data_IF_649326536934
#
_entry.id   IF_649326536934
#
_cell.length_a   1.000
_cell.length_b   1.000
_cell.length_c   1.000
_cell.angle_alpha   90.00
_cell.angle_beta   90.00
_cell.angle_gamma   90.00
#
_symmetry.space_group_name_H-M   'P 1'
#
loop_
_entity.id
_entity.type
_entity.pdbx_description
1 polymer ?
#
# COMPACT_ATOMS: atom_id res chain seq x y z
N UNK A 1 -16.23 -9.62 -15.17
CA UNK A 1 -16.43 -9.31 -13.51
C UNK A 1 -15.38 -8.18 -13.68
N UNK A 2 -15.68 -6.80 -12.87
CA UNK A 2 -15.54 -5.56 -12.64
C UNK A 2 -15.00 -6.26 -11.50
N UNK A 3 -13.29 -5.79 -11.93
CA UNK A 3 -12.98 -5.91 -10.91
C UNK A 3 -12.58 -3.97 -10.26
N UNK A 4 -13.53 -4.18 -9.05
CA UNK A 4 -13.59 -2.26 -9.00
C UNK A 4 -12.72 -2.29 -7.98
N UNK A 5 -11.07 -1.58 -8.80
CA UNK A 5 -10.14 -1.14 -8.04
C UNK A 5 -10.53 -0.57 -7.41
N UNK A 6 -10.43 -0.08 -5.76
CA UNK A 6 -10.71 0.08 -4.65
C UNK A 6 -8.93 0.94 -4.33
N UNK A 7 -9.01 1.70 -5.00
CA UNK A 7 -7.13 2.39 -5.25
C UNK A 7 -7.71 3.42 -4.20
N UNK A 8 -7.26 4.04 -3.09
CA UNK A 8 -7.49 5.02 -2.33
C UNK A 8 -6.23 5.57 -2.67
N UNK A 9 -6.31 7.15 -2.78
CA UNK A 9 -4.64 8.22 -2.91
C UNK A 9 -4.14 8.28 -1.64
N UNK A 10 -3.23 7.66 -0.98
CA UNK A 10 -2.68 8.73 0.06
C UNK A 10 -1.62 9.97 -0.79
N UNK A 11 -1.56 10.90 0.10
CA UNK A 11 -0.59 11.78 -0.07
C UNK A 11 0.18 11.86 1.19
N UNK A 12 2.01 11.97 1.13
CA UNK A 12 2.47 12.34 2.23
C UNK A 12 3.45 13.25 1.44
N UNK A 13 3.28 14.49 2.52
CA UNK A 13 4.70 15.16 2.36
C UNK A 13 6.17 14.51 3.29
N UNK A 14 6.98 14.63 2.71
CA UNK A 14 8.62 14.24 2.78
C UNK A 14 9.34 15.38 2.64
N UNK A 15 10.51 15.59 3.12
CA UNK A 15 11.58 16.39 2.71
C UNK A 15 12.23 15.75 1.45
N UNK A 16 12.88 17.48 0.41
CA UNK A 16 12.85 16.48 -0.68
C UNK A 16 14.43 16.08 -0.99
N UNK A 17 15.02 16.41 0.08
CA UNK A 17 16.53 15.51 0.28
C UNK A 17 16.13 14.17 0.38
N UNK A 18 15.64 13.47 1.38
CA UNK A 18 14.71 12.21 1.72
C UNK A 18 13.86 11.53 0.18
N UNK A 19 13.24 12.39 -0.53
CA UNK A 19 11.97 11.79 -1.64
C UNK A 19 13.41 11.95 -2.55
N UNK A 20 14.75 12.44 -3.07
CA UNK A 20 15.83 12.35 -3.95
C UNK A 20 16.19 10.81 -3.63
N UNK A 21 16.76 10.78 -1.88
CA UNK A 21 17.49 9.39 -2.22
C UNK A 21 16.44 8.46 -1.95
N UNK A 22 15.54 8.73 -1.89
CA UNK A 22 14.48 7.40 -1.97
C UNK A 22 13.91 6.89 -3.44
N UNK A 23 13.75 8.08 -4.31
CA UNK A 23 13.64 7.76 -5.74
C UNK A 23 15.01 7.11 -6.20
N UNK A 24 16.53 7.73 -5.80
CA UNK A 24 17.47 7.25 -6.49
C UNK A 24 17.71 5.88 -6.13
N UNK A 25 17.32 4.95 -4.82
CA UNK A 25 17.28 4.00 -4.67
C UNK A 25 16.50 2.93 -5.08
N UNK A 26 14.90 3.35 -4.91
CA UNK A 26 13.95 2.72 -6.11
C UNK A 26 14.64 2.37 -7.33
N UNK A 27 14.88 3.61 -8.22
CA UNK A 27 15.80 3.19 -9.55
C UNK A 27 16.75 2.02 -9.25
N UNK A 28 17.46 2.29 -8.53
CA UNK A 28 19.11 1.22 -8.37
C UNK A 28 18.46 -0.03 -8.52
N UNK A 29 17.19 -0.70 -7.88
CA UNK A 29 16.74 -1.56 -7.96
C UNK A 29 15.56 -2.13 -8.59
N UNK A 30 15.43 -1.28 -9.87
CA UNK A 30 14.20 -1.65 -10.63
C UNK A 30 12.69 -1.22 -10.38
N UNK A 31 12.58 -0.61 -8.95
CA UNK A 31 10.90 -0.59 -8.09
C UNK A 31 10.69 1.14 -8.70
N UNK A 32 9.68 1.02 -8.34
CA UNK A 32 9.10 2.37 -8.05
C UNK A 32 8.45 2.77 -6.73
N UNK A 33 8.95 4.08 -6.16
CA UNK A 33 8.51 4.62 -4.57
C UNK A 33 6.99 3.80 -4.14
N UNK A 34 6.19 3.96 -4.99
CA UNK A 34 4.82 3.74 -5.18
C UNK A 34 4.92 1.88 -4.54
N UNK A 35 5.35 0.88 -5.29
CA UNK A 35 5.84 -0.40 -4.95
C UNK A 35 6.37 -0.53 -3.10
N UNK A 36 7.59 0.05 -3.37
CA UNK A 36 8.12 0.41 -2.04
C UNK A 36 7.24 0.56 -0.44
N UNK A 37 6.77 1.92 -0.87
CA UNK A 37 5.45 1.87 0.02
C UNK A 37 4.75 1.78 0.11
N UNK A 38 3.97 0.50 -0.90
CA UNK A 38 2.94 -0.20 -0.24
C UNK A 38 3.78 -1.45 0.58
N UNK A 39 5.05 -1.89 0.08
CA UNK A 39 5.00 -3.21 0.70
C UNK A 39 5.61 -2.58 2.21
N UNK A 40 6.24 -1.27 2.51
CA UNK A 40 6.58 -0.86 3.69
C UNK A 40 4.89 -0.93 5.09
N UNK A 41 3.84 -0.32 3.91
CA UNK A 41 2.79 -0.33 4.67
C UNK A 41 2.24 -1.81 5.10
N UNK A 42 2.02 -3.10 3.97
CA UNK A 42 1.94 -4.37 4.32
C UNK A 42 2.47 -4.86 5.78
N UNK A 43 3.93 -4.47 5.89
CA UNK A 43 4.74 -5.42 6.46
C UNK A 43 4.95 -4.40 7.65
N UNK A 44 4.13 -3.13 7.73
CA UNK A 44 3.92 -2.38 9.17
C UNK A 44 2.70 -2.89 10.16
N UNK A 45 1.71 -3.25 8.97
CA UNK A 45 0.48 -3.53 9.18
C UNK A 45 0.78 -5.13 9.52
N UNK A 46 1.32 -6.04 9.53
CA UNK A 46 1.30 -7.30 9.71
C UNK A 46 2.20 -7.23 11.42
N UNK A 47 3.50 -6.59 11.28
CA UNK A 47 4.15 -6.11 12.44
C UNK A 47 3.30 -5.88 13.52
N UNK A 48 2.57 -4.99 13.38
CA UNK A 48 1.36 -4.38 14.83
C UNK A 48 0.10 -4.79 14.77
N UNK A 49 -0.13 -5.65 14.07
CA UNK A 49 -1.17 -6.58 14.49
C UNK A 49 -1.45 -8.15 14.62
N UNK A 50 0.13 -8.95 14.24
CA UNK A 50 0.61 -10.16 14.18
C UNK A 50 -0.08 -10.53 13.77
N UNK A 51 -1.00 -9.92 12.21
CA UNK A 51 -1.82 -11.47 11.72
C UNK A 51 -1.11 -10.98 9.98
N UNK A 52 -1.36 -12.06 9.43
CA UNK A 52 -0.96 -11.40 7.93
C UNK A 52 -2.09 -10.98 7.71
N UNK A 53 -1.42 -9.52 6.47
CA UNK A 53 -2.56 -8.98 5.67
C UNK A 53 -3.08 -9.39 4.73
N UNK A 54 -4.58 -10.17 4.91
CA UNK A 54 -5.28 -10.48 3.49
C UNK A 54 -6.09 -9.35 2.88
N UNK A 55 -5.82 -8.75 1.14
CA UNK A 55 -6.30 -7.94 0.93
C UNK A 55 -7.75 -8.31 0.06
N UNK A 56 -8.15 -9.32 0.74
CA UNK A 56 -9.43 -10.59 -0.17
C UNK A 56 -10.52 -10.09 0.89
N UNK A 57 -10.49 -9.67 2.41
CA UNK A 57 -11.00 -9.81 3.36
C UNK A 57 -12.52 -8.36 3.43
N UNK A 58 -12.04 -7.61 2.84
CA UNK A 58 -12.48 -6.43 3.22
C UNK A 58 -13.93 -6.35 1.59
N UNK A 59 -13.79 -7.69 1.12
CA UNK A 59 -14.56 -7.93 -0.09
C UNK A 59 -15.76 -8.29 -0.07
N UNK A 60 -16.43 -8.43 1.92
CA UNK A 60 -17.69 -8.55 1.63
C UNK A 60 -18.54 -7.16 1.80
N UNK A 61 -19.34 -7.27 0.88
CA UNK A 61 -20.52 -6.10 1.30
C UNK A 61 -21.77 -6.92 1.97
N UNK A 62 -21.87 -6.94 3.45
CA UNK A 62 -22.64 -7.25 4.26
C UNK A 62 -23.59 -6.10 4.27
N UNK A 63 -24.76 -6.71 2.89
CA UNK A 63 -25.80 -6.34 2.65
C UNK A 63 -26.26 -7.73 1.62
N UNK A 64 -26.61 -8.25 3.55
CA UNK A 64 -27.51 -9.42 3.56
C UNK A 64 -29.04 -8.69 3.99
N UNK A 65 -30.08 -8.60 2.19
CA UNK A 65 -31.27 -8.44 2.94
C UNK A 65 -31.98 -7.50 3.54
N UNK A 66 -32.41 -6.31 3.31
CA UNK A 66 -33.83 -5.82 3.62
C UNK A 66 -34.60 -5.31 2.18
#
# INVERSE_FOLDING_TARGET
MTVENRTARLTILIDPRKKAVFERLCAAEDTTPSQVVRRLIREYIEQTTGRPWHSEEEALPRDDAS
#
